data_IF_149037982605
#
_entry.id   IF_149037982605
#
_cell.length_a   1.000
_cell.length_b   1.000
_cell.length_c   1.000
_cell.angle_alpha   90.00
_cell.angle_beta   90.00
_cell.angle_gamma   90.00
#
_symmetry.space_group_name_H-M   'P 1'
#
loop_
_entity.id
_entity.type
_entity.pdbx_description
1 polymer ?
#
# COMPACT_ATOMS: atom_id res chain seq x y z
N UNK A 1 -36.80 10.80 31.31
CA UNK A 1 -35.61 11.24 31.35
C UNK A 1 -34.40 11.18 30.37
N UNK A 2 -33.58 12.31 30.27
CA UNK A 2 -32.76 12.19 28.70
C UNK A 2 -32.13 10.71 28.75
N UNK A 3 -31.62 10.09 27.52
CA UNK A 3 -30.96 8.73 27.40
C UNK A 3 -29.85 8.88 27.65
N UNK A 4 -29.24 8.32 28.40
CA UNK A 4 -27.85 7.74 28.94
C UNK A 4 -26.87 7.86 27.93
N UNK A 5 -26.03 8.99 27.89
CA UNK A 5 -24.81 9.23 26.47
C UNK A 5 -23.62 9.36 27.14
N UNK A 6 -22.73 8.46 26.54
CA UNK A 6 -21.16 8.39 26.85
C UNK A 6 -20.77 9.71 26.77
N UNK A 7 -19.74 10.17 27.62
CA UNK A 7 -19.29 11.40 27.34
C UNK A 7 -18.35 11.53 25.86
N UNK A 8 -18.59 12.47 25.20
CA UNK A 8 -17.88 12.58 24.10
C UNK A 8 -16.20 13.41 24.45
N UNK A 9 -15.01 13.13 24.23
CA UNK A 9 -13.89 14.24 24.37
C UNK A 9 -14.08 14.75 22.68
N UNK A 10 -14.14 16.10 23.32
CA UNK A 10 -14.28 17.10 22.30
C UNK A 10 -11.98 18.12 22.37
N UNK A 11 -12.17 16.99 20.80
CA UNK A 11 -10.80 17.75 20.93
C UNK A 11 -10.08 19.26 19.76
N UNK A 12 -9.12 19.99 20.69
CA UNK A 12 -9.13 21.05 20.51
C UNK A 12 -8.51 21.50 19.35
N UNK A 13 -8.34 20.46 18.56
CA UNK A 13 -7.40 20.50 17.27
C UNK A 13 -8.11 21.53 16.20
N UNK A 14 -7.67 22.30 15.38
CA UNK A 14 -8.03 23.52 14.68
C UNK A 14 -9.02 22.17 13.25
N UNK A 15 -8.14 21.24 12.98
CA UNK A 15 -8.46 20.55 11.61
C UNK A 15 -9.82 21.00 11.66
N UNK A 16 -10.98 21.47 10.22
CA UNK A 16 -11.60 21.68 9.93
C UNK A 16 -11.98 20.41 8.97
N UNK A 17 -13.35 19.85 9.43
CA UNK A 17 -14.07 18.85 8.39
C UNK A 17 -14.33 19.42 6.80
N UNK A 18 -13.35 18.53 6.12
CA UNK A 18 -13.52 18.98 5.04
C UNK A 18 -14.77 18.75 4.07
N UNK A 19 -15.42 19.21 3.37
CA UNK A 19 -17.26 19.07 2.73
C UNK A 19 -16.92 17.93 1.86
N UNK A 20 -17.16 16.48 1.78
CA UNK A 20 -17.30 15.40 1.46
C UNK A 20 -17.47 15.85 -0.27
N UNK A 21 -18.83 16.66 -0.24
CA UNK A 21 -19.65 16.54 -1.57
C UNK A 21 -18.94 17.78 -2.32
N UNK A 22 -17.99 18.66 -1.89
CA UNK A 22 -17.29 19.42 -2.52
C UNK A 22 -15.87 18.72 -3.38
N UNK A 23 -15.52 17.82 -2.32
CA UNK A 23 -13.80 16.70 -2.67
C UNK A 23 -14.69 16.22 -3.39
N UNK A 24 -15.79 15.06 -3.51
CA UNK A 24 -16.23 14.41 -4.78
C UNK A 24 -16.21 14.98 -6.09
N UNK A 25 -17.56 16.18 -5.98
CA UNK A 25 -17.34 16.96 -7.51
C UNK A 25 -16.06 17.58 -7.49
N UNK A 26 -15.16 18.27 -7.04
CA UNK A 26 -13.92 18.24 -7.47
C UNK A 26 -13.34 17.48 -8.49
N UNK A 27 -13.10 16.24 -7.33
CA UNK A 27 -12.48 14.61 -8.30
C UNK A 27 -13.26 14.27 -9.27
N UNK A 28 -14.48 14.48 -9.55
CA UNK A 28 -15.14 14.48 -11.16
C UNK A 28 -14.83 15.12 -11.71
N UNK A 29 -15.04 16.87 -11.67
CA UNK A 29 -14.48 17.64 -12.62
C UNK A 29 -13.02 17.67 -13.23
N UNK A 30 -11.94 17.24 -12.36
CA UNK A 30 -10.84 17.55 -12.68
C UNK A 30 -10.44 15.89 -13.67
N UNK A 31 -11.25 14.89 -13.35
CA UNK A 31 -11.08 13.57 -14.05
C UNK A 31 -11.53 13.81 -15.82
N UNK A 32 -12.86 14.20 -15.42
CA UNK A 32 -13.12 14.89 -16.88
C UNK A 32 -12.24 15.82 -17.75
N UNK A 33 -11.94 16.82 -16.84
CA UNK A 33 -10.48 17.74 -17.67
C UNK A 33 -9.63 16.90 -18.18
N UNK A 34 -8.75 16.25 -17.82
CA UNK A 34 -7.47 15.43 -17.52
C UNK A 34 -7.88 14.40 -19.11
N UNK A 35 -9.60 13.65 -19.15
CA UNK A 35 -9.74 13.32 -20.51
C UNK A 35 -9.32 14.31 -21.61
N UNK A 36 -9.33 15.04 -21.20
CA UNK A 36 -9.60 16.01 -22.73
C UNK A 36 -7.71 16.79 -22.69
N UNK A 37 -7.15 16.69 -21.73
CA UNK A 37 -6.13 17.07 -21.79
C UNK A 37 -5.03 16.16 -22.21
N UNK A 38 -5.26 15.02 -22.14
CA UNK A 38 -3.67 13.88 -22.10
C UNK A 38 -4.40 12.55 -23.33
N UNK A 39 -3.48 12.22 -23.51
CA UNK A 39 -3.85 11.44 -25.03
C UNK A 39 -4.02 9.65 -24.42
N UNK A 40 -3.49 9.25 -23.54
CA UNK A 40 -3.62 8.09 -22.65
C UNK A 40 -4.12 8.39 -21.33
N UNK A 41 -4.68 7.29 -21.15
CA UNK A 41 -5.28 7.28 -19.81
C UNK A 41 -5.29 5.44 -19.12
N UNK A 42 -4.30 5.53 -18.10
CA UNK A 42 -3.91 4.13 -17.11
C UNK A 42 -4.83 4.53 -16.44
N UNK A 43 -5.66 2.59 -16.47
CA UNK A 43 -6.53 2.52 -14.91
C UNK A 43 -4.96 1.59 -13.91
N UNK A 44 -4.66 1.60 -12.82
CA UNK A 44 -4.07 0.82 -12.17
C UNK A 44 -4.17 0.75 -10.82
N UNK A 45 -3.83 -0.53 -10.11
CA UNK A 45 -3.99 -1.03 -8.97
C UNK A 45 -2.90 -0.63 -8.25
N UNK A 46 -2.82 -0.46 -6.74
CA UNK A 46 -1.77 0.04 -6.15
C UNK A 46 -1.32 -1.72 -5.01
N UNK A 47 -0.61 -2.16 -4.52
CA UNK A 47 -0.50 -3.02 -3.50
C UNK A 47 0.65 -2.73 -2.55
N UNK A 48 0.37 -2.30 -1.16
CA UNK A 48 1.13 -1.64 -0.20
C UNK A 48 1.14 -0.56 -0.09
N UNK A 49 0.05 0.16 -0.37
CA UNK A 49 0.21 1.93 -0.91
C UNK A 49 0.85 2.52 0.38
N UNK A 50 1.45 3.14 0.16
CA UNK A 50 1.79 4.70 0.63
C UNK A 50 2.19 5.97 0.15
N UNK A 51 1.47 6.78 0.84
CA UNK A 51 1.43 7.88 0.24
C UNK A 51 2.58 8.95 -0.29
N UNK A 52 4.25 8.51 0.46
CA UNK A 52 4.99 8.76 0.48
C UNK A 52 5.58 8.26 -1.01
N UNK A 53 5.48 7.39 -1.74
CA UNK A 53 5.57 6.70 -2.72
C UNK A 53 4.64 7.16 -4.14
N UNK A 54 3.57 7.46 -3.48
CA UNK A 54 2.43 8.22 -4.67
C UNK A 54 2.65 9.09 -4.69
N UNK A 55 4.03 10.32 -3.46
CA UNK A 55 4.35 11.47 -3.96
C UNK A 55 5.63 11.57 -5.14
N UNK A 56 6.26 10.62 -4.98
CA UNK A 56 7.26 10.73 -5.26
C UNK A 56 7.04 10.12 -7.34
N UNK A 57 6.30 9.18 -7.30
CA UNK A 57 5.35 8.72 -8.84
C UNK A 57 4.47 10.22 -9.06
N UNK A 58 3.88 10.75 -8.22
CA UNK A 58 3.54 11.91 -8.75
C UNK A 58 4.83 13.15 -9.21
N UNK A 59 5.27 12.86 -8.43
CA UNK A 59 7.00 14.29 -8.81
C UNK A 59 7.61 13.55 -10.23
N UNK A 60 7.70 12.61 -10.15
CA UNK A 60 8.19 11.94 -11.36
C UNK A 60 7.02 11.84 -12.97
N UNK A 61 6.29 11.51 -12.08
CA UNK A 61 4.96 12.23 -13.27
C UNK A 61 4.44 14.03 -13.16
N UNK A 62 5.45 15.04 -13.25
CA UNK A 62 4.67 15.88 -12.84
C UNK A 62 3.62 17.00 -14.31
N UNK A 63 4.57 16.22 -15.14
CA UNK A 63 3.98 16.18 -17.03
C UNK A 63 2.72 15.78 -17.47
N UNK A 64 2.27 15.05 -16.16
CA UNK A 64 0.77 13.73 -15.88
C UNK A 64 -0.16 14.05 -14.82
N UNK A 65 -1.22 13.56 -15.09
CA UNK A 65 -1.80 13.86 -14.17
C UNK A 65 -2.63 12.34 -13.50
N UNK A 66 -2.14 11.98 -12.13
CA UNK A 66 -2.46 11.26 -11.05
C UNK A 66 -3.83 11.55 -10.16
N UNK A 67 -4.78 10.61 -10.10
CA UNK A 67 -5.83 10.31 -9.27
C UNK A 67 -5.58 8.99 -8.16
N UNK A 68 -6.03 9.22 -6.91
CA UNK A 68 -6.25 7.83 -6.14
C UNK A 68 -7.13 8.36 -5.13
N UNK A 69 -8.35 8.60 -5.60
CA UNK A 69 -9.58 8.90 -5.19
C UNK A 69 -10.31 7.68 -4.77
N UNK A 70 -12.24 7.95 -4.75
CA UNK A 70 -13.13 7.15 -4.29
C UNK A 70 -13.39 6.08 -5.66
N UNK A 71 -13.09 5.53 -5.74
CA UNK A 71 -13.00 4.52 -7.33
C UNK A 71 -14.42 4.35 -7.95
N UNK A 72 -15.82 4.98 -7.26
CA UNK A 72 -16.58 4.88 -8.19
C UNK A 72 -17.33 6.05 -8.52
N UNK A 73 -16.58 7.63 -7.83
CA UNK A 73 -17.00 8.47 -8.64
C UNK A 73 -15.91 8.89 -9.61
N UNK A 74 -14.54 7.97 -9.62
CA UNK A 74 -13.80 8.23 -11.01
C UNK A 74 -14.32 7.38 -12.03
N UNK A 75 -15.24 6.07 -12.24
CA UNK A 75 -16.25 5.44 -12.75
C UNK A 75 -17.32 6.13 -13.34
N UNK A 76 -17.79 6.93 -12.23
CA UNK A 76 -19.09 7.85 -12.73
C UNK A 76 -18.34 8.67 -13.39
N UNK A 77 -17.35 9.50 -13.33
CA UNK A 77 -16.50 10.64 -13.96
C UNK A 77 -15.94 10.30 -15.83
N UNK A 78 -15.74 8.64 -15.66
CA UNK A 78 -15.56 8.45 -17.03
C UNK A 78 -16.71 7.78 -17.86
N UNK A 79 -17.74 7.48 -17.39
CA UNK A 79 -18.57 7.04 -17.44
C UNK A 79 -19.17 5.44 -17.74
N UNK A 80 -20.31 4.89 -16.92
CA UNK A 80 -20.45 3.31 -16.59
C UNK A 80 -20.93 2.45 -17.59
N UNK A 81 -21.97 3.61 -18.44
CA UNK A 81 -22.29 2.52 -20.02
C UNK A 81 -22.16 3.45 -20.86
N UNK A 82 -21.83 2.55 -22.40
CA UNK A 82 -21.94 3.78 -23.47
C UNK A 82 -22.91 4.86 -23.90
N UNK A 83 -23.94 5.32 -22.86
CA UNK A 83 -24.63 6.35 -23.05
C UNK A 83 -24.19 7.80 -22.01
N UNK A 84 -23.44 7.31 -20.74
CA UNK A 84 -23.10 8.09 -19.75
C UNK A 84 -21.20 8.18 -19.84
N UNK A 85 -20.75 7.47 -21.22
CA UNK A 85 -19.19 7.85 -21.04
C UNK A 85 -19.14 8.94 -21.49
N UNK A 86 -18.01 9.39 -21.08
CA UNK A 86 -17.51 11.07 -21.59
C UNK A 86 -16.63 10.79 -23.00
N UNK A 87 -15.82 10.38 -23.13
CA UNK A 87 -15.12 9.86 -24.57
C UNK A 87 -15.28 8.18 -24.94
N UNK A 88 -15.63 7.92 -26.22
CA UNK A 88 -15.98 6.99 -26.91
C UNK A 88 -15.26 5.66 -26.18
N UNK A 89 -15.84 4.51 -25.95
CA UNK A 89 -15.50 3.49 -25.30
C UNK A 89 -14.80 3.11 -23.49
N UNK A 90 -14.82 4.89 -22.99
CA UNK A 90 -14.21 4.46 -21.43
C UNK A 90 -15.28 4.42 -20.89
N UNK A 91 -16.36 3.57 -20.59
CA UNK A 91 -17.08 2.52 -20.35
C UNK A 91 -16.54 1.48 -20.11
N UNK A 92 -15.60 1.41 -20.60
CA UNK A 92 -14.85 -0.30 -21.00
C UNK A 92 -13.70 0.07 -19.95
N UNK A 93 -13.34 0.48 -19.46
CA UNK A 93 -12.77 0.92 -17.47
C UNK A 93 -13.15 0.75 -16.78
N UNK A 94 -14.72 0.23 -16.56
CA UNK A 94 -15.20 0.33 -15.17
C UNK A 94 -15.37 -0.58 -14.76
N UNK A 95 -14.97 -2.22 -15.17
CA UNK A 95 -14.61 -3.56 -14.50
C UNK A 95 -13.62 -3.33 -13.57
N UNK A 96 -12.48 -2.70 -14.61
CA UNK A 96 -10.79 -2.64 -13.92
C UNK A 96 -11.04 -1.57 -12.78
N UNK A 97 -12.26 -0.63 -12.79
CA UNK A 97 -11.83 0.24 -11.82
C UNK A 97 -12.89 -0.91 -10.34
N UNK A 98 -11.90 -1.78 -9.30
CA UNK A 98 -12.19 -2.21 -8.38
C UNK A 98 -11.01 -2.39 -7.57
N UNK A 99 -11.65 -2.07 -6.32
CA UNK A 99 -10.49 -2.26 -5.39
C UNK A 99 -9.46 -1.11 -5.07
N UNK A 100 -7.89 -0.85 -4.57
CA UNK A 100 -7.87 -0.09 -4.42
C UNK A 100 -6.61 0.63 -5.90
N UNK A 101 -7.56 1.16 -6.60
CA UNK A 101 -7.20 1.41 -7.88
C UNK A 101 -7.40 3.20 -8.12
N UNK A 102 -6.25 3.41 -9.34
CA UNK A 102 -5.89 5.05 -9.77
C UNK A 102 -6.38 4.97 -11.11
N UNK A 103 -6.29 6.21 -11.25
CA UNK A 103 -6.49 6.47 -12.78
C UNK A 103 -4.77 7.61 -13.04
N UNK A 104 -4.38 7.05 -13.91
CA UNK A 104 -3.23 7.98 -14.41
C UNK A 104 -2.86 9.20 -15.99
N UNK A 105 -2.97 9.78 -15.88
CA UNK A 105 -3.38 10.54 -17.06
C UNK A 105 -2.12 11.14 -17.78
N UNK A 106 -1.45 10.80 -19.03
CA UNK A 106 -0.22 11.24 -19.27
C UNK A 106 -0.49 11.19 -20.96
N UNK A 107 0.76 12.24 -21.42
CA UNK A 107 0.61 11.71 -22.90
C UNK A 107 2.13 11.49 -23.23
N UNK A 108 2.80 10.75 -22.57
CA UNK A 108 4.23 9.81 -22.60
C UNK A 108 3.63 9.00 -23.43
N UNK A 109 4.69 8.25 -23.80
CA UNK A 109 4.65 6.96 -24.53
C UNK A 109 4.44 5.61 -24.02
N UNK A 110 3.21 4.70 -24.23
CA UNK A 110 2.91 3.73 -23.18
C UNK A 110 4.19 3.26 -22.72
N UNK A 111 5.04 2.27 -23.41
CA UNK A 111 6.16 1.74 -23.39
C UNK A 111 6.67 2.39 -22.11
N UNK A 112 7.16 3.51 -22.49
CA UNK A 112 8.02 3.87 -21.18
C UNK A 112 7.44 4.59 -20.04
N UNK A 113 6.12 4.46 -19.98
CA UNK A 113 4.95 4.40 -18.67
C UNK A 113 5.23 3.12 -18.18
N UNK A 114 4.95 1.88 -19.17
CA UNK A 114 5.38 0.55 -18.29
C UNK A 114 6.25 -0.08 -17.94
N UNK A 115 7.87 0.56 -18.16
CA UNK A 115 9.19 0.16 -17.99
C UNK A 115 9.13 0.79 -16.81
N UNK A 116 8.97 1.74 -16.32
CA UNK A 116 9.01 3.04 -14.86
C UNK A 116 8.76 1.84 -14.26
N UNK A 117 7.21 1.77 -14.31
CA UNK A 117 6.06 0.93 -13.36
C UNK A 117 6.95 -0.14 -13.13
N UNK A 118 7.23 -1.01 -13.76
CA UNK A 118 7.85 -2.13 -14.01
C UNK A 118 9.04 -2.32 -12.76
N UNK A 119 10.15 -1.16 -13.00
CA UNK A 119 11.02 -0.69 -12.34
C UNK A 119 10.73 0.05 -10.88
N UNK A 120 9.46 0.78 -10.82
CA UNK A 120 9.39 1.56 -9.44
C UNK A 120 8.46 0.44 -7.88
N UNK A 121 9.97 -0.70 -8.04
CA UNK A 121 9.41 -1.08 -6.61
C UNK A 121 9.76 -0.96 -5.13
N UNK A 122 9.43 0.07 -4.27
CA UNK A 122 10.29 0.29 -3.57
C UNK A 122 9.76 -0.55 -2.27
N UNK A 123 10.44 -1.41 -1.23
CA UNK A 123 10.44 -2.29 -0.20
C UNK A 123 9.94 -1.53 1.00
N UNK A 124 8.79 -1.92 1.91
CA UNK A 124 8.45 -1.08 2.69
C UNK A 124 8.50 -2.16 4.15
N UNK A 125 7.78 -2.08 5.49
CA UNK A 125 7.06 -2.49 6.11
C UNK A 125 5.53 -3.49 5.93
N UNK A 126 6.05 -4.39 6.07
CA UNK A 126 4.30 -5.10 6.09
C UNK A 126 3.41 -4.71 7.37
N UNK A 127 2.20 -4.71 6.98
CA UNK A 127 1.02 -4.49 7.74
C UNK A 127 0.40 -5.65 8.33
N UNK A 128 -0.49 -6.03 9.03
CA UNK A 128 -1.48 -6.82 9.57
C UNK A 128 -2.20 -7.39 7.61
N UNK A 129 -2.56 -8.48 7.31
CA UNK A 129 -3.07 -9.23 5.95
C UNK A 129 -2.18 -9.32 5.16
N UNK A 130 -0.92 -8.80 5.21
CA UNK A 130 0.19 -9.09 4.03
C UNK A 130 0.38 -10.55 4.57
N UNK A 131 0.82 -10.88 2.84
CA UNK A 131 1.42 -12.32 2.92
C UNK A 131 3.01 -12.45 2.83
N UNK A 132 3.59 -12.55 4.09
CA UNK A 132 4.96 -12.50 4.09
C UNK A 132 5.93 -13.43 2.97
N UNK A 133 6.76 -13.10 2.33
CA UNK A 133 7.65 -13.58 1.21
C UNK A 133 8.84 -14.40 1.66
N UNK A 134 9.07 -14.24 3.06
CA UNK A 134 10.15 -15.35 4.02
C UNK A 134 9.63 -15.15 5.45
N UNK A 135 10.26 -16.08 5.43
CA UNK A 135 10.41 -16.14 7.21
C UNK A 135 11.56 -15.55 8.26
N UNK A 136 10.93 -15.03 9.70
CA UNK A 136 11.83 -14.18 10.13
C UNK A 136 12.16 -15.14 11.62
N UNK A 137 12.89 -15.14 11.84
CA UNK A 137 13.47 -15.43 13.53
C UNK A 137 14.02 -14.72 14.18
N UNK A 138 13.84 -14.52 15.77
CA UNK A 138 14.92 -13.51 16.11
C UNK A 138 15.67 -14.68 16.89
N UNK A 139 16.81 -14.56 17.02
CA UNK A 139 18.04 -15.66 17.28
C UNK A 139 17.76 -15.55 18.99
N UNK A 140 18.73 -16.86 19.56
CA UNK A 140 18.65 -17.25 20.74
C UNK A 140 19.50 -16.28 21.43
N UNK A 141 19.83 -15.72 22.73
CA UNK A 141 20.86 -15.00 23.39
C UNK A 141 20.68 -13.46 23.45
N UNK A 142 21.42 -12.66 22.90
CA UNK A 142 21.31 -11.26 23.07
C UNK A 142 20.16 -10.69 22.10
N UNK A 143 19.35 -9.84 22.40
CA UNK A 143 18.18 -9.68 21.33
C UNK A 143 19.02 -8.17 21.12
N UNK A 144 19.47 -8.01 19.17
CA UNK A 144 19.78 -6.79 18.63
C UNK A 144 19.45 -6.17 17.78
N UNK A 145 19.28 -4.94 17.49
CA UNK A 145 18.47 -4.51 16.91
C UNK A 145 17.82 -4.54 15.44
N UNK A 146 18.45 -5.25 14.67
CA UNK A 146 18.21 -6.09 13.39
C UNK A 146 17.76 -7.99 13.91
N UNK A 147 18.17 -8.08 14.92
CA UNK A 147 17.84 -9.72 15.40
C UNK A 147 17.78 -10.40 14.30
N UNK A 148 19.74 -10.00 13.87
CA UNK A 148 20.08 -11.80 13.18
C UNK A 148 19.57 -11.21 11.16
N UNK A 149 19.25 -9.91 10.88
CA UNK A 149 19.50 -9.36 9.34
C UNK A 149 20.78 -9.00 9.26
N UNK A 150 21.09 -8.59 10.16
CA UNK A 150 23.07 -8.45 9.96
C UNK A 150 23.88 -9.09 11.09
N UNK A 151 24.99 -8.60 10.94
CA UNK A 151 25.95 -9.58 11.66
C UNK A 151 26.48 -8.67 12.81
N UNK A 152 26.22 -9.77 14.48
CA UNK A 152 26.53 -9.13 15.49
C UNK A 152 27.31 -7.83 15.79
N UNK A 153 28.33 -8.08 15.18
CA UNK A 153 29.85 -7.28 14.97
C UNK A 153 29.59 -5.97 14.45
N UNK A 154 28.05 -6.07 13.28
CA UNK A 154 27.56 -4.72 12.93
C UNK A 154 26.81 -4.19 13.17
N UNK A 155 25.65 -4.73 14.14
CA UNK A 155 24.52 -4.71 15.08
C UNK A 155 24.93 -4.01 16.74
N UNK A 156 23.64 -3.29 17.08
CA UNK A 156 23.52 -2.88 18.49
C UNK A 156 22.52 -3.16 19.07
N UNK A 157 22.90 -4.21 20.62
CA UNK A 157 21.78 -4.71 21.40
C UNK A 157 20.40 -3.45 21.16
N UNK A 158 19.40 -4.57 21.37
CA UNK A 158 18.27 -3.46 21.16
C UNK A 158 18.09 -2.79 22.48
N UNK A 159 17.26 -1.59 22.41
CA UNK A 159 17.05 -0.70 24.03
C UNK A 159 16.56 -1.61 24.90
N UNK A 160 16.73 -1.21 26.08
CA UNK A 160 16.31 -2.17 27.35
C UNK A 160 14.89 -1.37 27.51
N UNK A 161 14.11 -0.11 27.13
CA UNK A 161 13.23 0.45 27.20
C UNK A 161 11.98 -0.21 26.42
N UNK A 162 12.24 -0.89 25.31
CA UNK A 162 11.86 -1.44 24.61
C UNK A 162 11.05 -2.97 24.95
N UNK A 163 11.71 -3.75 25.95
CA UNK A 163 11.76 -4.86 26.33
C UNK A 163 10.38 -4.94 26.41
N UNK A 164 9.63 -4.00 27.48
CA UNK A 164 7.89 -4.52 27.80
C UNK A 164 7.04 -4.33 26.97
N UNK A 165 7.63 -3.89 25.90
CA UNK A 165 6.75 -3.79 24.65
C UNK A 165 6.84 -5.22 23.96
N UNK A 166 8.42 -6.17 23.71
CA UNK A 166 8.45 -7.30 23.35
C UNK A 166 7.36 -8.40 24.31
N UNK A 167 7.85 -8.38 25.30
CA UNK A 167 6.51 -9.85 26.11
C UNK A 167 5.32 -9.27 26.02
N UNK A 168 4.86 -7.93 25.71
CA UNK A 168 3.41 -7.64 25.62
C UNK A 168 3.01 -8.11 24.17
N UNK A 169 4.41 -7.88 23.38
CA UNK A 169 3.79 -8.74 22.18
C UNK A 169 4.44 -10.40 21.90
N UNK A 170 4.36 -11.22 22.77
CA UNK A 170 3.98 -12.65 23.18
C UNK A 170 5.85 -13.30 23.09
N UNK A 171 6.89 -11.95 22.92
CA UNK A 171 7.94 -12.72 22.86
C UNK A 171 8.93 -13.02 24.42
N UNK A 172 9.06 -13.79 24.94
CA UNK A 172 9.53 -14.54 26.04
C UNK A 172 11.10 -14.07 25.90
N UNK A 173 11.26 -12.43 26.66
CA UNK A 173 12.30 -11.71 26.91
C UNK A 173 12.52 -11.41 28.19
N UNK A 174 13.56 -11.39 29.42
CA UNK A 174 14.34 -10.96 30.12
C UNK A 174 15.45 -10.31 29.99
N UNK A 175 15.90 -9.08 31.19
CA UNK A 175 16.92 -8.10 30.86
C UNK A 175 17.90 -8.99 31.59
N UNK A 176 19.17 -9.30 31.28
CA UNK A 176 20.42 -9.27 32.13
C UNK A 176 21.15 -8.83 31.62
N UNK A 177 21.84 -8.49 33.00
CA UNK A 177 22.70 -7.27 33.05
C UNK A 177 22.94 -6.07 31.92
N UNK A 178 20.95 -5.38 31.82
CA UNK A 178 20.86 -4.20 31.07
C UNK A 178 20.44 -4.46 29.84
N UNK A 179 20.83 -5.79 29.16
CA UNK A 179 20.57 -6.47 27.81
C UNK A 179 19.76 -6.96 27.91
N UNK A 180 18.99 -7.20 26.56
CA UNK A 180 17.63 -7.91 26.72
C UNK A 180 18.25 -9.27 25.94
N UNK A 181 17.62 -9.87 27.08
CA UNK A 181 17.91 -11.47 26.76
C UNK A 181 16.90 -12.38 25.58
N UNK A 182 16.50 -12.97 24.71
CA UNK A 182 15.61 -14.09 24.63
C UNK A 182 14.85 -15.26 25.34
N UNK A 183 14.52 -15.73 25.81
CA UNK A 183 14.44 -16.97 26.92
C UNK A 183 14.33 -18.08 26.10
N UNK A 184 14.84 -18.43 25.08
CA UNK A 184 14.88 -19.53 24.42
C UNK A 184 16.10 -19.67 23.66
N UNK A 185 16.20 -21.42 24.03
CA UNK A 185 17.41 -21.84 23.78
C UNK A 185 17.01 -22.31 21.97
N UNK A 186 17.98 -23.04 21.67
CA UNK A 186 18.06 -23.47 19.55
C UNK A 186 17.72 -22.33 19.28
N UNK A 187 16.54 -22.04 18.31
CA UNK A 187 16.99 -21.65 16.98
C UNK A 187 16.02 -20.12 16.84
N UNK A 188 15.58 -19.96 18.21
CA UNK A 188 14.96 -18.21 18.53
C UNK A 188 13.63 -18.72 18.34
N UNK A 189 13.32 -17.41 18.30
CA UNK A 189 11.72 -17.22 18.40
C UNK A 189 11.60 -16.57 16.79
N UNK A 190 10.66 -17.85 16.44
CA UNK A 190 9.96 -17.30 14.92
C UNK A 190 8.95 -16.80 15.35
N UNK A 191 8.72 -15.86 14.26
CA UNK A 191 7.80 -14.41 14.25
C UNK A 191 6.99 -14.93 13.04
N UNK A 192 8.00 -14.80 11.97
CA UNK A 192 6.76 -15.61 11.24
C UNK A 192 7.43 -16.65 9.97
N UNK A 193 5.89 -17.39 9.56
CA UNK A 193 6.81 -18.09 7.84
C UNK A 193 6.51 -17.76 6.82
N UNK A 194 7.70 -17.84 5.53
CA UNK A 194 6.70 -17.52 4.48
C UNK A 194 6.01 -18.07 4.14
N UNK A 195 5.15 -17.37 2.69
CA UNK A 195 3.76 -17.23 2.73
C UNK A 195 2.27 -17.67 3.76
N UNK A 196 2.83 -17.09 5.20
CA UNK A 196 2.07 -16.93 5.47
C UNK A 196 1.71 -15.56 5.81
N UNK A 197 -0.38 -15.14 6.61
CA UNK A 197 -0.53 -13.80 6.44
C UNK A 197 0.11 -13.14 7.66
N UNK A 198 0.61 -11.90 7.58
CA UNK A 198 0.96 -11.87 8.99
C UNK A 198 -0.02 -10.54 9.68
N UNK A 199 -0.19 -11.63 11.47
CA UNK A 199 -1.01 -10.78 12.67
C UNK A 199 -0.23 -9.41 12.40
N UNK A 200 -1.27 -8.63 13.53
CA UNK A 200 -0.44 -7.45 14.00
C UNK A 200 0.37 -7.36 15.03
N UNK A 201 0.51 -8.21 15.68
CA UNK A 201 1.89 -8.67 16.30
C UNK A 201 3.31 -8.67 15.43
N UNK A 202 2.61 -9.95 14.70
CA UNK A 202 3.74 -10.15 13.80
C UNK A 202 4.39 -8.86 12.70
N UNK A 203 3.52 -8.20 12.12
CA UNK A 203 3.66 -7.04 11.85
C UNK A 203 4.57 -5.95 12.41
N UNK A 204 3.85 -5.86 13.50
CA UNK A 204 4.72 -4.82 15.10
C UNK A 204 6.26 -5.45 15.02
N UNK A 205 6.32 -6.36 15.10
CA UNK A 205 7.96 -7.04 15.47
C UNK A 205 8.65 -6.90 14.17
N UNK A 206 8.22 -7.26 13.22
CA UNK A 206 9.20 -7.01 11.56
C UNK A 206 9.51 -5.40 11.55
N UNK A 207 8.20 -4.80 11.81
CA UNK A 207 8.95 -3.24 11.90
C UNK A 207 9.87 -2.74 13.11
N UNK A 208 9.41 -3.22 14.20
CA UNK A 208 10.33 -2.67 15.40
C UNK A 208 11.85 -3.42 15.02
N UNK A 209 12.43 -4.60 14.19
CA UNK A 209 13.40 -4.38 13.75
C UNK A 209 13.80 -4.34 12.18
N UNK A 210 13.24 -3.61 11.78
CA UNK A 210 13.46 -2.97 10.63
C UNK A 210 13.79 -4.01 9.68
N UNK A 211 12.72 -4.78 9.90
CA UNK A 211 12.48 -6.04 8.37
C UNK A 211 11.28 -5.66 7.75
N UNK A 212 11.66 -5.14 6.66
CA UNK A 212 10.89 -4.49 5.31
C UNK A 212 10.90 -5.86 4.37
N UNK A 213 9.63 -6.36 3.87
CA UNK A 213 9.05 -7.57 3.16
C UNK A 213 7.77 -7.07 2.60
N UNK A 214 7.19 -5.93 3.14
CA UNK A 214 5.90 -5.47 1.64
C UNK A 214 6.36 -4.94 0.36
N UNK A 215 6.29 -4.79 -0.76
CA UNK A 215 6.85 -4.48 -1.39
C UNK A 215 5.61 -3.13 -2.11
N UNK A 216 6.02 -1.90 -2.65
CA UNK A 216 4.90 -0.71 -3.00
C UNK A 216 4.47 -1.28 -4.62
N UNK A 217 4.01 -1.82 -4.94
CA UNK A 217 4.32 -2.43 -6.81
C UNK A 217 2.39 -1.29 -6.86
N UNK A 218 2.75 -1.15 -8.58
CA UNK A 218 1.79 -0.78 -9.54
C UNK A 218 1.52 -1.28 -10.37
N UNK A 219 0.73 -1.96 -10.84
CA UNK A 219 0.35 -2.80 -11.43
C UNK A 219 -0.67 -2.23 -13.07
N UNK A 220 -0.65 -1.84 -14.40
CA UNK A 220 -1.28 -1.56 -15.01
C UNK A 220 -2.42 -3.01 -15.74
N UNK A 221 -3.75 -2.19 -15.50
CA UNK A 221 -4.88 -2.73 -15.53
C UNK A 221 -5.27 -2.72 -17.34
N UNK A 222 -5.43 -1.49 -17.33
CA UNK A 222 -6.00 -1.52 -18.71
C UNK A 222 -5.49 -0.09 -19.44
N UNK A 223 -5.28 0.20 -20.46
CA UNK A 223 -4.70 1.42 -21.40
C UNK A 223 -6.20 2.00 -22.11
N UNK A 224 -6.18 3.20 -22.10
CA UNK A 224 -7.30 3.98 -23.17
C UNK A 224 -6.04 4.88 -23.88
N UNK A 225 -6.98 5.22 -25.03
CA UNK A 225 -6.30 6.35 -26.25
C UNK A 225 -7.09 7.05 -26.64
N UNK A 226 -7.49 8.53 -26.73
CA UNK A 226 -8.15 9.17 -27.01
C UNK A 226 -8.29 9.77 -28.35
N UNK A 227 -7.19 8.91 -29.35
CA UNK A 227 -7.61 9.10 -30.71
C UNK A 227 -8.13 8.48 -31.66
N UNK A 228 -7.48 7.12 -31.03
CA UNK A 228 -8.87 5.73 -31.85
C UNK A 228 -9.75 5.30 -30.63
N UNK A 229 -9.93 6.17 -29.60
CA UNK A 229 -10.70 5.29 -28.34
C UNK A 229 -10.64 4.17 -28.27
N UNK A 230 -9.41 3.38 -28.32
CA UNK A 230 -9.01 1.86 -27.76
C UNK A 230 -8.73 1.76 -26.65
N UNK A 231 -8.99 0.66 -26.40
CA UNK A 231 -8.74 0.14 -25.03
C UNK A 231 -8.36 -0.93 -25.07
N UNK A 232 -6.82 -1.34 -24.69
CA UNK A 232 -6.00 -2.24 -24.36
C UNK A 232 -6.00 -2.76 -23.05
N UNK A 233 -6.63 -3.98 -23.10
CA UNK A 233 -6.03 -4.89 -21.35
C UNK A 233 -4.57 -5.36 -21.17
N UNK A 234 -4.01 -4.77 -20.40
CA UNK A 234 -2.87 -5.08 -20.21
C UNK A 234 -2.52 -5.94 -18.64
N UNK A 235 -3.78 -6.37 -17.67
CA UNK A 235 -4.06 -7.47 -17.10
C UNK A 235 -3.39 -8.56 -17.23
N UNK A 236 -2.32 -9.13 -16.79
CA UNK A 236 -1.68 -10.73 -17.03
C UNK A 236 -3.26 -11.46 -16.53
N UNK A 237 -3.61 -12.18 -16.93
CA UNK A 237 -5.04 -12.85 -16.09
C UNK A 237 -3.89 -14.10 -15.51
N UNK A 238 -3.37 -14.20 -13.89
CA UNK A 238 -3.19 -14.95 -12.86
C UNK A 238 -4.23 -16.22 -13.55
N UNK A 239 -3.95 -17.59 -13.99
CA UNK A 239 -4.98 -18.90 -13.96
C UNK A 239 -3.86 -19.24 -12.74
N UNK A 240 -4.70 -18.95 -11.47
CA UNK A 240 -4.73 -19.70 -10.39
C UNK A 240 -4.52 -21.43 -11.03
N UNK A 241 -3.55 -22.21 -11.14
CA UNK A 241 -3.65 -23.43 -11.20
C UNK A 241 -4.09 -24.10 -9.90
N UNK A 242 -5.07 -24.30 -9.36
CA UNK A 242 -5.44 -25.08 -8.65
C UNK A 242 -4.85 -26.61 -8.72
N UNK A 243 -4.10 -26.77 -8.02
CA UNK A 243 -3.70 -28.11 -7.71
C UNK A 243 -4.65 -29.23 -7.13
N UNK A 244 -4.58 -30.12 -7.92
CA UNK A 244 -6.05 -31.62 -7.66
C UNK A 244 -5.57 -31.88 -6.28
#
# INVERSE_FOLDING_TARGET
MPISKRAKVIHESRTQKKSHKEQTRRLYANVQAAVEEYDHLFVFAVDNMRNTYLKDVRTEFSDSRLFFGKTKVMAIALGTTPETAYAPNLNLLSPYLTGAVGLLFTSRDPQSVLDFFESFHPIDFARAGNITPRSFTIPSGVVYSRAGEIPAEDDEPISHTIEPTLRKLNVPTRLVKGKVMLEMEGDGYQVCKAGEELDSRQSTLLKMFGVAVAEFKVEMKARWEKKSGEVVVLEKQEIMEVDA
#
